data_IF_550824042470
#
_entry.id   IF_550824042470
#
_cell.length_a   1.000
_cell.length_b   1.000
_cell.length_c   1.000
_cell.angle_alpha   90.00
_cell.angle_beta   90.00
_cell.angle_gamma   90.00
#
_symmetry.space_group_name_H-M   'P 1'
#
loop_
_entity.id
_entity.type
_entity.pdbx_description
1 polymer ?
#
# COMPACT_ATOMS: atom_id res chain seq x y z
N UNK A 1 30.97 -3.14 21.13
CA UNK A 1 29.86 -2.25 22.47
C UNK A 1 29.65 -0.61 21.57
N UNK A 2 30.96 0.11 21.54
CA UNK A 2 31.19 1.27 20.33
C UNK A 2 30.12 1.34 19.25
N UNK A 3 30.10 0.63 18.51
CA UNK A 3 29.32 0.12 17.50
C UNK A 3 27.56 0.42 17.55
N UNK A 4 27.47 -0.64 18.43
CA UNK A 4 26.08 -0.96 18.70
C UNK A 4 25.31 0.59 19.49
N UNK A 5 25.86 1.90 20.13
CA UNK A 5 25.75 2.74 20.03
C UNK A 5 25.67 3.96 19.87
N UNK A 6 26.74 3.57 19.06
CA UNK A 6 26.18 4.65 17.21
C UNK A 6 25.24 4.12 16.58
N UNK A 7 25.15 3.18 16.25
CA UNK A 7 23.66 2.86 15.86
C UNK A 7 22.36 2.89 16.43
N UNK A 8 22.66 2.51 18.02
CA UNK A 8 21.69 3.80 18.60
C UNK A 8 21.15 5.08 18.27
N UNK A 9 22.81 5.50 18.36
CA UNK A 9 22.53 7.12 18.20
C UNK A 9 21.77 7.39 17.17
N UNK A 10 22.25 6.81 15.97
CA UNK A 10 21.97 6.76 14.64
C UNK A 10 20.32 6.69 14.47
N UNK A 11 19.74 5.79 15.25
CA UNK A 11 18.57 5.43 15.66
C UNK A 11 18.07 4.34 14.38
N UNK A 12 19.02 3.39 14.05
CA UNK A 12 18.85 2.34 13.11
C UNK A 12 18.46 1.30 13.99
N UNK A 13 18.73 1.16 15.39
CA UNK A 13 18.45 0.46 16.36
C UNK A 13 17.73 0.63 17.30
N UNK A 14 16.38 0.34 18.23
CA UNK A 14 15.20 0.62 19.04
C UNK A 14 15.56 -0.50 20.35
N UNK A 15 15.26 -0.18 21.32
CA UNK A 15 15.38 -0.64 22.53
C UNK A 15 13.80 -1.08 22.78
N UNK A 16 13.45 -2.38 23.11
CA UNK A 16 11.98 -2.69 23.90
C UNK A 16 11.75 -1.59 24.60
N UNK A 17 12.54 -1.08 25.42
CA UNK A 17 12.32 0.24 26.67
C UNK A 17 11.93 1.42 26.22
N UNK A 18 12.67 1.85 24.79
CA UNK A 18 12.60 3.06 24.33
C UNK A 18 10.95 3.03 23.43
N UNK A 19 10.14 2.19 23.47
CA UNK A 19 9.28 1.79 22.62
C UNK A 19 8.01 2.41 23.33
N UNK A 20 7.30 3.47 22.93
CA UNK A 20 6.16 3.80 23.28
C UNK A 20 5.10 2.75 23.68
N UNK A 21 4.69 2.61 24.82
CA UNK A 21 3.33 1.92 25.12
C UNK A 21 2.03 2.96 24.46
N UNK A 22 1.67 1.80 23.40
CA UNK A 22 0.14 2.48 22.77
C UNK A 22 -1.07 2.54 23.77
N UNK A 23 -0.66 1.89 24.57
CA UNK A 23 -1.92 0.96 25.96
C UNK A 23 -1.53 2.58 27.23
N UNK A 24 -0.65 3.24 26.96
CA UNK A 24 -0.83 3.87 28.30
C UNK A 24 -1.17 5.57 27.75
N UNK A 25 -1.76 6.01 28.45
CA UNK A 25 -2.95 7.48 28.39
C UNK A 25 -2.06 8.52 27.65
N UNK A 26 -2.19 9.30 26.62
CA UNK A 26 -2.39 10.50 26.13
C UNK A 26 -1.19 11.43 26.60
N UNK A 27 -1.06 11.62 27.99
CA UNK A 27 -0.64 12.67 28.65
C UNK A 27 1.13 11.95 28.77
N UNK A 28 1.15 10.97 29.49
CA UNK A 28 2.19 9.45 29.62
C UNK A 28 3.03 10.28 28.19
N UNK A 29 2.08 9.34 27.45
CA UNK A 29 2.81 9.56 25.70
C UNK A 29 3.54 10.83 25.38
N UNK A 30 2.49 11.97 25.73
CA UNK A 30 3.22 13.54 25.51
C UNK A 30 4.57 13.66 26.53
N UNK A 31 4.40 13.44 27.74
CA UNK A 31 5.42 13.38 28.73
C UNK A 31 6.87 12.79 27.98
N UNK A 32 6.58 11.43 27.60
CA UNK A 32 7.83 10.66 27.19
C UNK A 32 8.54 11.23 25.47
N UNK A 33 7.29 11.77 25.24
CA UNK A 33 7.58 12.33 23.88
C UNK A 33 8.77 13.90 24.53
N UNK A 34 8.20 14.35 25.27
CA UNK A 34 9.31 15.74 25.92
C UNK A 34 10.48 14.78 26.26
N UNK A 35 10.36 13.89 27.04
CA UNK A 35 11.58 13.48 27.76
C UNK A 35 12.82 12.67 26.61
N UNK A 36 12.36 12.24 25.52
CA UNK A 36 13.51 11.90 24.40
C UNK A 36 13.54 12.90 23.68
N UNK A 37 12.98 14.03 23.55
CA UNK A 37 13.30 15.49 22.81
C UNK A 37 14.73 16.02 24.28
N UNK A 38 14.04 15.88 25.39
CA UNK A 38 15.31 17.03 26.31
C UNK A 38 16.60 15.80 26.70
N UNK A 39 17.22 14.53 26.03
CA UNK A 39 17.61 13.72 25.63
C UNK A 39 17.86 12.97 27.58
N UNK A 40 16.73 13.05 27.89
CA UNK A 40 16.83 12.15 29.31
C UNK A 40 16.58 10.63 28.47
N UNK A 41 17.74 9.92 28.01
CA UNK A 41 17.98 8.55 27.76
C UNK A 41 18.35 8.17 28.96
N UNK A 42 17.37 6.85 29.27
CA UNK A 42 18.48 6.40 30.32
C UNK A 42 19.66 5.98 30.15
N UNK A 43 20.81 6.17 31.17
CA UNK A 43 22.24 5.53 30.98
C UNK A 43 21.93 4.07 30.40
N UNK A 44 22.88 3.32 29.17
CA UNK A 44 22.80 2.10 29.32
C UNK A 44 23.72 1.52 30.43
N UNK A 45 22.66 0.89 31.21
CA UNK A 45 23.31 0.25 31.96
C UNK A 45 23.05 -1.67 31.96
N UNK A 46 23.84 -2.16 31.00
CA UNK A 46 23.79 -3.77 30.21
C UNK A 46 23.76 -4.34 31.69
N UNK A 47 23.30 -4.40 33.17
CA UNK A 47 23.60 -5.10 34.05
C UNK A 47 22.26 -5.37 34.86
N UNK A 48 21.28 -4.90 34.57
CA UNK A 48 20.23 -4.25 35.38
C UNK A 48 18.98 -5.58 34.57
N UNK A 49 18.98 -6.83 34.99
CA UNK A 49 18.27 -7.85 33.93
C UNK A 49 16.79 -7.80 33.75
N UNK A 50 16.45 -7.69 32.56
CA UNK A 50 15.53 -8.21 31.69
C UNK A 50 16.27 -8.06 30.07
N UNK A 51 15.89 -9.14 29.47
CA UNK A 51 16.39 -9.81 28.17
C UNK A 51 15.84 -8.17 27.25
N UNK A 52 17.17 -7.21 26.88
CA UNK A 52 17.13 -6.32 25.92
C UNK A 52 16.83 -6.78 24.73
N UNK A 53 15.62 -6.59 24.23
CA UNK A 53 15.29 -7.12 22.91
C UNK A 53 15.66 -6.22 22.03
N UNK A 54 16.59 -6.00 21.61
CA UNK A 54 17.46 -5.32 20.18
C UNK A 54 16.07 -5.54 19.03
N UNK A 55 15.70 -4.31 18.58
CA UNK A 55 15.15 -4.15 17.55
C UNK A 55 15.23 -2.88 16.19
N UNK A 56 15.97 -4.24 15.27
CA UNK A 56 16.01 -3.12 14.20
C UNK A 56 15.22 -2.22 13.35
N UNK A 57 15.52 -1.37 13.82
CA UNK A 57 14.43 -0.23 12.84
C UNK A 57 13.57 -0.70 11.09
N UNK A 58 15.13 -0.92 10.30
CA UNK A 58 14.82 -1.50 8.92
C UNK A 58 13.72 -2.85 8.73
N UNK A 59 13.91 -3.56 9.45
CA UNK A 59 13.40 -4.87 9.43
C UNK A 59 12.24 -4.59 10.20
N UNK A 60 11.82 -3.84 11.10
CA UNK A 60 10.24 -3.39 12.02
C UNK A 60 9.46 -2.54 10.76
N UNK A 61 9.95 -1.80 9.87
CA UNK A 61 9.60 -1.07 8.84
C UNK A 61 9.27 -1.94 7.93
N UNK A 62 10.12 -2.79 7.66
CA UNK A 62 9.47 -3.83 6.46
C UNK A 62 8.51 -4.96 7.06
N UNK A 63 8.71 -5.13 8.19
CA UNK A 63 7.45 -5.69 8.87
C UNK A 63 6.04 -4.77 9.20
N UNK A 64 6.54 -4.02 9.54
CA UNK A 64 5.24 -2.92 9.52
C UNK A 64 4.33 -3.08 7.71
N UNK A 65 4.91 -2.81 6.56
CA UNK A 65 4.51 -2.12 5.65
C UNK A 65 4.08 -3.75 5.15
N UNK A 66 4.64 -5.38 5.66
CA UNK A 66 4.04 -6.52 5.60
C UNK A 66 2.36 -6.36 5.99
N UNK A 67 1.96 -6.30 6.84
CA UNK A 67 1.31 -6.27 8.22
C UNK A 67 0.30 -5.46 7.64
N UNK A 68 0.57 -4.11 7.00
CA UNK A 68 -0.52 -3.03 6.51
C UNK A 68 -1.20 -3.50 5.29
N UNK A 69 0.14 -4.41 4.32
CA UNK A 69 -0.55 -4.89 3.01
C UNK A 69 -1.76 -5.89 3.28
N UNK A 70 -1.45 -6.72 4.15
CA UNK A 70 -2.18 -8.12 4.74
C UNK A 70 -3.82 -7.29 5.14
N UNK A 71 -3.74 -6.37 5.81
CA UNK A 71 -4.77 -5.74 6.35
C UNK A 71 -6.05 -4.88 5.28
N UNK A 72 -4.83 -4.37 4.52
CA UNK A 72 -5.19 -3.97 3.07
C UNK A 72 -6.07 -4.88 1.93
N UNK A 73 -5.55 -5.95 2.10
CA UNK A 73 -6.03 -7.19 1.19
C UNK A 73 -7.32 -7.61 2.09
N UNK A 74 -7.57 -7.48 2.78
CA UNK A 74 -8.99 -7.97 3.11
C UNK A 74 -9.80 -6.49 3.45
N UNK A 75 -9.02 -5.42 2.97
CA UNK A 75 -10.26 -3.67 3.58
C UNK A 75 -10.21 -2.73 2.39
N UNK A 76 -11.12 -2.88 1.50
CA UNK A 76 -11.03 -1.85 0.59
C UNK A 76 -11.14 -0.31 0.81
N UNK A 77 -11.05 0.00 2.20
CA UNK A 77 -11.37 1.42 2.72
C UNK A 77 -10.15 2.20 3.02
N UNK A 78 -10.27 3.12 3.18
CA UNK A 78 -8.56 3.69 4.01
C UNK A 78 -8.00 3.89 4.71
N UNK A 79 -9.38 2.89 5.76
CA UNK A 79 -9.00 2.91 7.47
C UNK A 79 -9.39 1.78 7.83
N UNK A 80 -8.55 0.66 8.34
CA UNK A 80 -8.92 -0.61 9.27
C UNK A 80 -8.84 -0.67 10.32
N UNK A 81 -10.04 -1.65 10.96
CA UNK A 81 -10.06 -1.19 12.44
C UNK A 81 -10.26 -3.34 12.50
N UNK A 82 -8.90 -3.38 13.78
CA UNK A 82 -9.28 -4.93 13.77
C UNK A 82 -8.60 -4.85 15.40
N UNK A 83 -9.86 -6.21 16.08
CA UNK A 83 -9.53 -6.77 17.60
C UNK A 83 -8.08 -6.81 17.78
N UNK A 84 -7.39 -6.40 19.13
CA UNK A 84 -5.75 -6.47 19.45
C UNK A 84 -5.82 -8.51 19.41
N UNK A 85 -6.93 -9.28 18.80
CA UNK A 85 -6.21 -10.67 19.05
C UNK A 85 -6.12 -10.76 18.06
N UNK A 86 -6.48 -10.23 16.98
CA UNK A 86 -6.96 -10.87 15.18
C UNK A 86 -5.61 -10.09 14.91
N UNK A 87 -5.35 -8.50 15.43
CA UNK A 87 -3.69 -8.07 15.31
C UNK A 87 -2.37 -9.00 15.59
N UNK A 88 -2.75 -9.28 17.13
CA UNK A 88 -1.43 -10.55 17.55
C UNK A 88 -1.87 -11.24 16.21
N UNK A 89 -2.21 -12.17 16.02
CA UNK A 89 -2.79 -12.92 15.09
C UNK A 89 -2.34 -13.02 13.76
N UNK A 90 -1.65 -11.86 13.31
CA UNK A 90 -1.21 -11.16 11.73
C UNK A 90 0.57 -11.30 12.08
N UNK A 91 0.84 -10.76 13.45
CA UNK A 91 2.29 -11.09 14.21
C UNK A 91 2.72 -12.42 14.39
N UNK A 92 3.57 -12.37 14.29
CA UNK A 92 4.43 -13.93 14.78
C UNK A 92 4.33 -14.15 16.46
N UNK A 93 4.37 -12.88 17.12
CA UNK A 93 4.65 -12.85 18.55
C UNK A 93 4.06 -11.55 19.32
N UNK A 94 3.36 -11.57 20.44
CA UNK A 94 2.97 -10.51 20.85
C UNK A 94 4.01 -9.72 21.12
N UNK A 95 5.09 -9.71 21.48
CA UNK A 95 6.20 -9.05 21.18
C UNK A 95 6.38 -8.12 20.09
N UNK A 96 6.40 -9.28 18.81
CA UNK A 96 6.13 -8.07 17.70
C UNK A 96 5.08 -7.28 17.47
N UNK A 97 3.99 -7.92 17.91
CA UNK A 97 2.84 -7.24 17.58
C UNK A 97 2.91 -5.63 18.55
N UNK A 98 3.40 -5.85 19.72
CA UNK A 98 3.89 -4.27 20.41
C UNK A 98 4.78 -3.50 19.72
N UNK A 99 5.84 -4.22 19.37
CA UNK A 99 7.05 -3.42 18.07
C UNK A 99 5.94 -2.73 17.37
N UNK A 100 5.60 -3.23 16.33
CA UNK A 100 4.59 -2.69 15.25
C UNK A 100 3.96 -2.05 15.79
N UNK A 101 2.56 -2.23 16.65
CA UNK A 101 2.16 -1.19 16.93
C UNK A 101 2.67 0.24 17.51
N UNK A 102 3.88 0.15 18.29
CA UNK A 102 4.30 1.16 18.92
C UNK A 102 4.99 1.73 18.01
N UNK A 103 5.45 1.80 16.77
CA UNK A 103 6.50 2.00 15.75
C UNK A 103 4.86 2.42 14.93
N UNK A 104 4.08 2.06 14.65
CA UNK A 104 2.81 2.83 13.60
C UNK A 104 2.41 3.89 14.11
N UNK A 105 1.68 3.86 15.79
CA UNK A 105 1.32 4.97 16.24
C UNK A 105 2.49 5.72 16.55
N UNK A 106 3.46 6.07 16.84
CA UNK A 106 5.31 6.92 16.32
C UNK A 106 4.80 7.35 14.95
N UNK A 107 4.23 6.83 14.00
CA UNK A 107 4.32 7.06 12.43
C UNK A 107 2.97 7.85 12.13
N UNK A 108 2.09 7.73 13.32
CA UNK A 108 0.88 8.47 13.35
C UNK A 108 -0.31 7.47 12.39
N UNK A 109 0.04 6.59 11.69
CA UNK A 109 -0.02 5.22 10.88
C UNK A 109 -1.36 4.19 11.50
N UNK A 110 -1.09 4.22 12.59
CA UNK A 110 -2.12 3.55 14.25
C UNK A 110 -2.28 4.28 15.32
N UNK A 111 -3.41 3.35 15.51
CA UNK A 111 -4.31 4.55 16.60
C UNK A 111 -4.83 2.86 17.82
N UNK A 112 -4.37 2.84 18.94
CA UNK A 112 -4.81 2.18 19.76
C UNK A 112 -5.77 2.53 20.79
N UNK A 113 -6.88 1.82 20.87
CA UNK A 113 -8.37 2.30 21.44
C UNK A 113 -9.03 0.79 22.14
N UNK A 114 -9.44 1.47 23.79
CA UNK A 114 -10.28 0.47 24.09
C UNK A 114 -11.56 0.98 24.34
N UNK A 115 -13.18 -0.26 24.20
CA UNK A 115 -13.96 -0.06 24.58
C UNK A 115 -14.39 -0.76 25.86
N UNK A 116 -14.99 -0.21 26.49
CA UNK A 116 -15.82 -0.26 28.10
C UNK A 116 -17.30 -0.39 28.20
N UNK A 117 -17.93 -0.61 27.74
CA UNK A 117 -19.35 -1.04 27.36
C UNK A 117 -19.78 -2.26 28.31
N UNK A 118 -19.97 -3.21 27.82
CA UNK A 118 -20.21 -4.56 28.74
C UNK A 118 -19.47 -5.47 28.81
N UNK A 119 -18.70 -5.78 27.57
CA UNK A 119 -17.14 -6.61 27.49
C UNK A 119 -15.77 -5.21 27.40
N UNK A 120 -14.66 -5.90 28.15
CA UNK A 120 -13.69 -4.95 27.79
C UNK A 120 -13.00 -5.49 26.27
N UNK A 121 -13.33 -4.53 25.55
CA UNK A 121 -12.53 -5.02 24.01
C UNK A 121 -11.82 -4.30 23.99
N UNK A 122 -10.26 -4.54 23.13
CA UNK A 122 -9.03 -3.67 22.80
C UNK A 122 -9.11 -3.26 21.12
N UNK A 123 -8.94 -3.01 20.32
CA UNK A 123 -9.28 -2.82 19.27
C UNK A 123 -7.87 -1.23 18.42
N UNK A 124 -7.46 -1.88 17.34
CA UNK A 124 -6.20 -0.96 16.62
C UNK A 124 -6.85 -0.20 15.64
N UNK A 125 -6.78 1.08 15.39
CA UNK A 125 -7.69 1.44 14.23
C UNK A 125 -6.01 1.59 12.88
N UNK A 126 -6.03 1.43 11.83
CA UNK A 126 -4.47 1.52 11.27
C UNK A 126 -4.92 2.47 9.90
N UNK A 127 -3.95 3.06 9.30
CA UNK A 127 -4.18 3.93 8.12
C UNK A 127 -3.82 2.79 6.89
N UNK A 128 -4.78 2.81 6.22
CA UNK A 128 -4.35 2.11 4.80
C UNK A 128 -3.37 2.68 3.84
N UNK A 129 -3.82 3.84 4.06
CA UNK A 129 -3.04 5.23 3.19
C UNK A 129 -1.72 5.63 3.57
N UNK A 130 -1.41 6.50 2.73
CA UNK A 130 -0.05 7.49 3.32
C UNK A 130 -0.64 8.46 4.23
N UNK A 131 -2.06 8.58 5.13
CA UNK A 131 -2.00 9.74 5.31
C UNK A 131 -2.74 9.14 6.81
N UNK A 132 -2.35 10.27 7.67
CA UNK A 132 -2.41 9.87 9.40
C UNK A 132 -3.37 9.66 9.77
N UNK A 133 -3.49 8.55 10.57
CA UNK A 133 -5.08 8.24 11.53
C UNK A 133 -5.57 9.80 11.47
N UNK A 134 -7.03 9.30 11.46
CA UNK A 134 -7.83 10.50 12.63
C UNK A 134 -8.46 10.20 13.73
N UNK A 135 -8.78 10.52 14.56
CA UNK A 135 -9.21 10.95 16.29
C UNK A 135 -9.84 9.51 15.89
N UNK A 136 -9.68 8.80 17.28
CA UNK A 136 -11.34 7.42 17.31
C UNK A 136 -12.77 8.25 17.66
N UNK A 137 -13.64 8.04 16.89
CA UNK A 137 -14.51 8.39 16.73
C UNK A 137 -15.66 7.42 17.06
N UNK A 138 -17.33 7.79 17.81
CA UNK A 138 -18.37 6.57 18.47
C UNK A 138 -18.33 5.76 17.07
N UNK A 139 -18.42 5.99 16.16
CA UNK A 139 -18.88 5.00 14.59
C UNK A 139 -17.55 4.02 14.99
N UNK A 140 -16.09 3.93 15.05
CA UNK A 140 -15.23 3.18 15.49
C UNK A 140 -15.22 2.03 16.49
N UNK A 141 -15.65 2.62 17.26
CA UNK A 141 -16.10 1.72 18.77
C UNK A 141 -17.33 0.77 18.06
N UNK A 142 -18.27 1.21 17.56
CA UNK A 142 -19.62 0.49 17.16
C UNK A 142 -18.83 -0.55 16.18
N UNK A 143 -17.84 -0.23 15.05
CA UNK A 143 -17.56 -0.97 14.10
C UNK A 143 -16.48 -1.76 14.84
N UNK A 144 -15.46 -1.69 15.78
CA UNK A 144 -14.98 -2.59 16.90
C UNK A 144 -15.34 -3.66 17.33
N UNK A 145 -16.94 -3.32 18.25
CA UNK A 145 -17.60 -4.20 18.52
C UNK A 145 -18.58 -4.72 17.31
N UNK A 146 -18.87 -4.64 16.48
CA UNK A 146 -19.67 -5.66 14.89
C UNK A 146 -18.17 -6.70 14.89
N UNK A 147 -17.12 -6.04 15.00
CA UNK A 147 -16.03 -7.06 14.58
C UNK A 147 -15.81 -8.12 15.65
N UNK A 148 -15.78 -7.38 17.14
CA UNK A 148 -15.53 -8.75 18.20
C UNK A 148 -16.66 -9.45 17.96
N UNK A 149 -18.29 -9.11 17.89
CA UNK A 149 -19.31 -9.82 18.10
C UNK A 149 -19.34 -11.37 16.81
N UNK A 150 -18.52 -10.99 15.38
CA UNK A 150 -18.14 -11.75 14.41
C UNK A 150 -17.09 -12.64 14.53
N UNK A 151 -16.45 -12.05 15.62
CA UNK A 151 -15.23 -12.97 16.03
C UNK A 151 -15.59 -14.08 16.73
N UNK A 152 -16.18 -13.76 17.98
CA UNK A 152 -16.79 -14.57 18.92
C UNK A 152 -18.29 -15.70 18.66
N UNK A 153 -18.85 -14.96 17.33
CA UNK A 153 -20.06 -15.75 16.42
C UNK A 153 -19.01 -16.73 15.89
N UNK A 154 -17.64 -16.08 15.17
CA UNK A 154 -17.14 -17.35 14.51
C UNK A 154 -16.19 -18.66 15.39
N UNK A 155 -16.29 -18.26 16.89
CA UNK A 155 -15.51 -19.36 17.72
C UNK A 155 -16.87 -20.23 18.00
N UNK A 156 -17.87 -19.43 18.42
CA UNK A 156 -19.29 -20.13 18.77
C UNK A 156 -19.57 -21.67 17.78
N UNK A 157 -19.50 -21.35 16.38
CA UNK A 157 -19.27 -21.91 15.32
C UNK A 157 -18.81 -23.23 15.27
N UNK A 158 -17.19 -22.97 15.22
CA UNK A 158 -15.89 -24.00 15.41
C UNK A 158 -16.58 -24.86 16.89
N UNK A 159 -16.79 -24.34 18.06
CA UNK A 159 -17.04 -25.56 19.13
C UNK A 159 -18.77 -26.12 18.40
N UNK A 160 -19.71 -25.12 17.68
CA UNK A 160 -20.63 -26.18 17.30
C UNK A 160 -20.44 -27.26 16.18
N UNK A 161 -19.21 -27.28 15.41
CA UNK A 161 -19.03 -28.01 14.48
C UNK A 161 -18.27 -29.13 15.46
N UNK A 162 -17.28 -28.77 16.01
CA UNK A 162 -17.23 -29.80 16.67
C UNK A 162 -17.62 -30.73 17.66
N UNK A 163 -18.66 -30.29 17.80
CA UNK A 163 -19.48 -30.49 18.72
C UNK A 163 -20.21 -31.66 17.75
N UNK A 164 -21.08 -31.02 17.09
CA UNK A 164 -21.46 -31.51 15.34
C UNK A 164 -20.99 -33.51 15.30
N UNK A 165 -19.89 -32.62 14.60
CA UNK A 165 -18.77 -33.79 14.16
C UNK A 165 -19.01 -35.02 14.94
N UNK A 166 -18.72 -34.80 16.48
CA UNK A 166 -18.21 -35.67 17.36
C UNK A 166 -19.60 -36.65 17.59
N UNK A 167 -20.39 -35.77 17.87
CA UNK A 167 -22.55 -36.41 18.02
C UNK A 167 -22.10 -37.40 16.72
N UNK A 168 -22.03 -36.85 15.29
CA UNK A 168 -22.19 -37.77 14.24
C UNK A 168 -21.53 -38.91 13.83
N UNK A 169 -19.84 -38.91 14.67
CA UNK A 169 -19.17 -39.96 14.85
C UNK A 169 -20.06 -41.17 15.86
N UNK A 170 -20.27 -40.65 16.89
CA UNK A 170 -20.44 -41.48 18.14
C UNK A 170 -21.98 -42.03 17.59
N UNK A 171 -22.71 -41.28 16.57
CA UNK A 171 -24.09 -42.13 16.41
C UNK A 171 -23.71 -43.26 15.12
N UNK A 172 -22.42 -42.68 14.08
CA UNK A 172 -21.79 -44.22 14.12
C UNK A 172 -21.17 -45.48 14.14
N UNK A 173 -20.74 -45.07 15.00
CA UNK A 173 -19.96 -46.17 15.56
C UNK A 173 -21.01 -46.51 16.53
N UNK A 174 -22.22 -46.51 17.43
CA UNK A 174 -23.38 -46.82 18.31
C UNK A 174 -24.27 -47.62 16.95
N UNK A 175 -24.01 -47.26 15.90
CA UNK A 175 -25.07 -48.07 14.64
C UNK A 175 -24.47 -49.27 14.23
N UNK A 176 -22.85 -49.05 14.13
CA UNK A 176 -22.04 -50.08 14.05
C UNK A 176 -22.21 -50.84 15.17
N UNK A 177 -22.10 -50.92 16.10
CA UNK A 177 -22.50 -51.60 17.49
C UNK A 177 -23.30 -52.41 17.63
N UNK A 178 -24.58 -51.90 16.68
CA UNK A 178 -26.13 -52.41 16.63
C UNK A 178 -26.93 -51.91 18.09
N UNK A 179 -26.29 -51.16 19.07
CA UNK A 179 -27.40 -50.21 19.60
C UNK A 179 -27.82 -49.14 19.14
N UNK A 180 -29.28 -49.29 18.18
CA UNK A 180 -29.95 -48.51 17.62
C UNK A 180 -30.55 -47.31 18.64
N UNK A 181 -30.67 -47.34 19.89
CA UNK A 181 -31.43 -46.33 21.18
C UNK A 181 -30.33 -45.15 21.14
N UNK A 182 -28.90 -45.77 21.70
CA UNK A 182 -27.61 -44.58 21.04
C UNK A 182 -27.73 -44.29 20.23
N UNK A 183 -27.42 -44.69 19.04
CA UNK A 183 -27.52 -44.45 17.91
C UNK A 183 -28.84 -42.95 17.72
N UNK A 184 -29.84 -43.70 17.74
CA UNK A 184 -30.95 -42.40 17.71
C UNK A 184 -30.57 -41.36 18.58
N UNK A 185 -30.35 -41.63 19.34
CA UNK A 185 -29.92 -40.16 20.66
C UNK A 185 -28.72 -38.72 19.67
N UNK A 186 -27.98 -39.69 19.67
CA UNK A 186 -26.63 -38.88 18.79
C UNK A 186 -27.29 -38.45 17.29
N UNK A 187 -28.58 -38.91 16.61
CA UNK A 187 -28.74 -38.51 15.43
C UNK A 187 -29.79 -36.87 15.64
N UNK A 188 -30.63 -37.18 17.18
CA UNK A 188 -30.69 -36.17 17.35
C UNK A 188 -30.27 -34.97 17.77
N UNK A 189 -29.25 -34.76 18.42
CA UNK A 189 -28.50 -34.00 18.88
C UNK A 189 -27.27 -33.45 17.70
N UNK A 190 -27.07 -34.36 16.44
CA UNK A 190 -26.90 -33.94 15.63
C UNK A 190 -27.93 -32.82 14.66
N UNK A 191 -28.96 -33.34 14.69
CA UNK A 191 -30.38 -32.54 14.32
C UNK A 191 -30.12 -30.84 14.78
N UNK A 192 -30.44 -30.94 16.53
CA UNK A 192 -30.05 -30.05 17.38
C UNK A 192 -28.82 -28.76 17.06
N UNK A 193 -27.89 -29.55 16.85
CA UNK A 193 -26.58 -29.06 16.86
C UNK A 193 -26.83 -28.11 14.80
N UNK A 194 -26.94 -29.30 13.82
CA UNK A 194 -27.41 -28.47 12.51
C UNK A 194 -28.42 -26.66 12.66
N UNK A 195 -29.40 -27.07 13.41
CA UNK A 195 -30.08 -26.10 13.35
C UNK A 195 -29.46 -24.91 14.34
N UNK A 196 -28.48 -25.38 15.36
CA UNK A 196 -28.05 -24.11 16.09
C UNK A 196 -26.85 -23.47 15.06
N UNK A 197 -26.20 -24.32 14.16
CA UNK A 197 -25.26 -23.86 13.46
C UNK A 197 -25.75 -23.44 11.98
N UNK A 198 -26.82 -23.48 11.69
CA UNK A 198 -27.67 -22.49 10.60
C UNK A 198 -28.15 -20.59 11.19
N UNK A 199 -28.53 -21.14 12.64
CA UNK A 199 -29.05 -19.66 13.44
C UNK A 199 -27.34 -19.16 13.45
N UNK A 200 -26.24 -19.80 13.68
CA UNK A 200 -24.80 -18.95 14.37
C UNK A 200 -24.36 -18.66 12.68
N UNK A 201 -24.89 -18.89 11.49
CA UNK A 201 -24.45 -18.70 10.54
C UNK A 201 -25.22 -17.49 9.92
N UNK A 202 -26.30 -17.58 10.05
CA UNK A 202 -27.48 -16.24 9.73
C UNK A 202 -26.99 -15.25 10.03
N UNK A 203 -26.29 -14.93 12.08
CA UNK A 203 -26.31 -14.01 12.48
C UNK A 203 -25.25 -13.29 11.94
N UNK A 204 -24.03 -14.38 11.49
CA UNK A 204 -22.90 -14.07 10.99
C UNK A 204 -22.84 -13.22 10.20
N UNK A 205 -23.44 -13.97 9.09
CA UNK A 205 -23.57 -13.35 7.82
C UNK A 205 -24.26 -11.67 7.82
N UNK A 206 -25.34 -11.52 8.59
CA UNK A 206 -26.24 -10.56 8.83
C UNK A 206 -25.63 -8.99 9.83
N UNK A 207 -24.50 -9.80 10.20
CA UNK A 207 -23.15 -8.40 10.77
C UNK A 207 -22.05 -8.63 9.93
N UNK A 208 -21.67 -9.35 8.79
CA UNK A 208 -21.09 -8.92 8.05
C UNK A 208 -21.29 -7.87 7.21
N UNK A 209 -22.76 -8.34 6.61
CA UNK A 209 -23.57 -7.61 5.33
C UNK A 209 -23.22 -5.68 6.22
N UNK A 210 -23.66 -5.50 7.52
CA UNK A 210 -23.70 -4.33 8.27
C UNK A 210 -22.27 -3.75 8.27
N UNK A 211 -21.36 -4.49 8.69
CA UNK A 211 -20.00 -3.98 8.19
C UNK A 211 -19.80 -3.46 6.79
N UNK A 212 -19.87 -4.34 5.50
CA UNK A 212 -20.00 -4.00 4.56
C UNK A 212 -21.09 -2.60 4.02
N UNK A 213 -22.06 -2.34 4.18
CA UNK A 213 -23.11 -1.37 4.33
C UNK A 213 -21.79 -0.25 5.35
N UNK A 214 -21.29 -0.35 6.30
CA UNK A 214 -20.30 0.68 7.35
C UNK A 214 -19.08 0.76 6.08
N UNK A 215 -18.50 0.30 5.37
CA UNK A 215 -17.70 0.35 4.58
C UNK A 215 -18.26 0.99 3.08
N UNK A 216 -19.28 -0.11 2.68
CA UNK A 216 -19.71 1.51 1.62
C UNK A 216 -20.04 2.70 1.56
N UNK A 217 -20.78 2.77 2.76
CA UNK A 217 -21.20 4.25 3.13
C UNK A 217 -19.92 5.00 3.36
N UNK A 218 -18.71 4.65 3.64
CA UNK A 218 -17.38 5.37 4.28
C UNK A 218 -17.04 6.11 2.63
N UNK A 219 -16.83 5.06 2.38
CA UNK A 219 -16.34 4.78 0.47
C UNK A 219 -17.07 6.28 -0.21
N UNK A 220 -18.71 6.07 0.18
CA UNK A 220 -19.50 6.81 -0.75
C UNK A 220 -19.11 7.86 -0.20
N UNK A 221 -18.89 8.43 1.14
CA UNK A 221 -19.08 10.11 1.64
C UNK A 221 -17.48 10.58 1.04
N UNK A 222 -16.92 9.78 1.37
CA UNK A 222 -15.15 10.15 0.64
C UNK A 222 -15.54 11.24 -0.76
N UNK A 223 -16.63 9.61 -1.96
CA UNK A 223 -16.53 10.31 -3.12
C UNK A 223 -17.57 11.30 -3.34
N UNK A 224 -18.51 11.04 -2.17
CA UNK A 224 -19.19 12.62 -2.39
C UNK A 224 -18.71 13.85 -2.16
N UNK A 225 -18.14 14.40 -0.99
CA UNK A 225 -16.84 14.96 -0.64
C UNK A 225 -15.81 15.26 -1.34
N UNK A 226 -15.60 14.37 -2.50
CA UNK A 226 -14.88 15.20 -3.43
C UNK A 226 -15.57 15.60 -4.55
N UNK A 227 -16.47 15.52 -4.86
CA UNK A 227 -17.09 15.91 -5.78
C UNK A 227 -17.63 17.07 -5.41
N UNK A 228 -17.74 17.65 -4.68
CA UNK A 228 -18.37 18.82 -3.24
C UNK A 228 -17.61 19.60 -4.04
N UNK A 229 -16.29 19.14 -3.71
CA UNK A 229 -15.01 20.12 -3.14
C UNK A 229 -14.86 20.18 -4.88
N UNK A 230 -14.87 19.62 -6.03
CA UNK A 230 -14.72 19.63 -7.31
C UNK A 230 -16.28 20.70 -7.93
N UNK A 231 -16.94 20.52 -7.77
CA UNK A 231 -17.96 21.75 -7.95
C UNK A 231 -18.18 22.92 -7.40
N UNK A 232 -17.34 22.51 -6.14
CA UNK A 232 -17.09 24.20 -5.03
C UNK A 232 -16.05 25.19 -6.08
N UNK A 233 -15.01 24.51 -6.34
CA UNK A 233 -13.77 24.64 -6.99
C UNK A 233 -14.02 25.35 -8.66
N UNK A 234 -15.20 24.68 -9.23
CA UNK A 234 -15.68 25.31 -11.00
C UNK A 234 -16.22 26.60 -10.92
N UNK A 235 -16.96 26.27 -9.24
CA UNK A 235 -18.20 27.75 -8.80
C UNK A 235 -17.19 28.82 -8.82
N UNK A 236 -16.26 28.81 -8.09
CA UNK A 236 -14.90 29.59 -7.62
C UNK A 236 -14.22 30.34 -8.97
N UNK A 237 -14.17 29.53 -9.45
CA UNK A 237 -13.40 29.79 -10.64
C UNK A 237 -14.01 30.38 -11.65
N UNK A 238 -15.38 30.72 -12.15
CA UNK A 238 -16.25 31.22 -12.72
C UNK A 238 -16.49 30.85 -13.73
N UNK A 239 -15.81 29.15 -14.59
CA UNK A 239 -15.76 28.77 -15.26
C UNK A 239 -17.15 28.51 -16.22
N UNK A 240 -17.87 29.70 -16.69
CA UNK A 240 -19.35 29.63 -17.40
C UNK A 240 -19.03 29.54 -18.60
N UNK A 241 -20.22 28.33 -19.28
CA UNK A 241 -19.84 28.55 -20.89
C UNK A 241 -19.87 29.89 -21.75
N UNK A 242 -20.47 30.93 -21.32
CA UNK A 242 -20.06 32.41 -21.51
C UNK A 242 -18.76 32.80 -21.77
N UNK A 243 -18.45 32.68 -20.24
CA UNK A 243 -16.83 33.42 -20.28
C UNK A 243 -15.66 32.53 -21.66
N UNK A 244 -16.05 31.14 -21.55
CA UNK A 244 -15.23 30.46 -22.49
C UNK A 244 -15.75 30.69 -23.77
N UNK A 245 -16.78 30.84 -23.99
CA UNK A 245 -17.07 31.59 -25.66
C UNK A 245 -16.60 33.16 -26.20
N UNK A 246 -16.49 33.82 -25.09
CA UNK A 246 -16.08 34.73 -25.59
C UNK A 246 -14.74 34.92 -25.28
N UNK A 247 -13.90 34.19 -24.46
CA UNK A 247 -11.91 33.69 -24.93
C UNK A 247 -11.47 33.09 -25.75
N UNK A 248 -12.73 32.23 -26.66
CA UNK A 248 -12.41 31.55 -27.41
C UNK A 248 -12.72 32.27 -28.63
N UNK A 249 -13.63 33.26 -28.56
CA UNK A 249 -14.04 34.58 -29.65
C UNK A 249 -12.72 35.76 -29.45
N UNK A 250 -12.17 35.79 -28.69
CA UNK A 250 -11.28 36.84 -28.45
C UNK A 250 -9.82 36.81 -28.74
N UNK A 251 -9.93 35.01 -28.46
CA UNK A 251 -8.53 34.28 -29.19
C UNK A 251 -8.76 34.31 -30.64
N UNK A 252 -9.66 34.05 -31.18
CA UNK A 252 -10.15 34.10 -32.95
C UNK A 252 -9.63 35.35 -33.62
N UNK A 253 -10.10 36.67 -32.84
CA UNK A 253 -9.65 37.79 -33.31
C UNK A 253 -8.47 38.04 -32.94
N UNK A 254 -7.78 37.81 -31.91
CA UNK A 254 -6.21 37.68 -31.76
C UNK A 254 -5.19 37.24 -32.62
N UNK A 255 -5.77 35.91 -33.72
CA UNK A 255 -5.41 34.77 -34.01
C UNK A 255 -5.37 36.10 -35.51
N UNK A 256 -6.60 36.18 -35.58
CA UNK A 256 -6.92 37.21 -36.85
C UNK A 256 -6.11 38.18 -37.13
N UNK A 257 -5.79 38.55 -36.43
CA UNK A 257 -4.97 40.11 -36.17
C UNK A 257 -3.90 40.05 -36.25
N UNK A 258 -3.31 38.60 -35.56
CA UNK A 258 -1.81 38.66 -35.67
C UNK A 258 -1.63 38.01 -37.31
N UNK A 259 -2.36 37.39 -37.52
CA UNK A 259 -2.19 36.87 -39.25
C UNK A 259 -2.66 38.42 -39.83
N UNK A 260 -3.10 38.72 -39.95
CA UNK A 260 -3.25 40.29 -40.62
C UNK A 260 -1.78 41.13 -40.62
N UNK A 261 -1.07 40.99 -38.98
CA UNK A 261 0.30 41.83 -38.97
C UNK A 261 0.91 40.72 -39.81
N UNK A 262 0.97 39.35 -40.13
CA UNK A 262 2.07 39.02 -40.56
C UNK A 262 1.81 38.87 -42.13
N UNK A 263 0.57 38.92 -42.53
CA UNK A 263 0.29 39.19 -43.73
C UNK A 263 0.96 40.93 -44.42
N UNK A 264 0.94 41.82 -43.36
CA UNK A 264 0.90 43.16 -43.61
C UNK A 264 2.45 43.37 -43.47
N UNK A 265 3.22 42.60 -42.81
CA UNK A 265 4.81 42.48 -42.84
C UNK A 265 5.12 42.03 -43.75
N UNK A 266 4.86 40.71 -44.46
CA UNK A 266 5.35 40.32 -45.48
C UNK A 266 4.88 41.50 -47.05
N UNK A 267 3.76 41.65 -46.55
CA UNK A 267 3.41 43.16 -47.97
C UNK A 267 4.72 44.41 -47.83
N UNK A 268 4.47 44.48 -46.69
CA UNK A 268 5.51 45.50 -46.13
C UNK A 268 6.83 45.02 -46.95
N UNK A 269 7.41 44.04 -46.16
CA UNK A 269 8.67 42.93 -47.21
C UNK A 269 8.72 43.59 -48.31
N UNK A 270 7.68 43.15 -48.91
CA UNK A 270 7.56 43.26 -50.61
C UNK A 270 7.71 44.70 -51.42
N UNK A 271 7.13 45.52 -49.87
CA UNK A 271 7.37 47.26 -50.29
C UNK A 271 9.07 47.87 -49.87
N UNK A 272 9.61 47.36 -49.36
CA UNK A 272 11.22 47.51 -49.00
C UNK A 272 11.99 47.14 -49.94
N UNK A 273 12.07 45.56 -50.40
CA UNK A 273 12.63 45.20 -51.42
C UNK A 273 12.43 45.62 -52.56
N UNK A 274 12.43 46.77 -53.37
CA UNK A 274 12.60 47.29 -54.82
C UNK A 274 14.57 47.04 -54.39
N UNK A 275 14.92 45.74 -54.95
CA UNK A 275 15.99 45.65 -54.87
C UNK A 275 15.36 45.48 -56.61
N UNK A 276 15.75 46.27 -57.45
CA UNK A 276 15.61 45.16 -58.76
C UNK A 276 15.86 44.12 -58.99
N UNK A 277 14.77 43.28 -59.60
CA UNK A 277 15.29 41.82 -59.50
C UNK A 277 16.41 41.80 -60.43
N UNK A 278 16.72 42.99 -61.74
CA UNK A 278 17.66 42.93 -62.45
C UNK A 278 19.10 43.29 -62.15
N UNK A 279 19.35 43.44 -61.09
CA UNK A 279 20.93 43.51 -60.10
C UNK A 279 20.84 42.59 -59.34
N UNK A 280 19.76 42.11 -58.68
CA UNK A 280 19.80 40.28 -58.18
C UNK A 280 20.34 39.02 -59.09
N UNK A 281 19.62 39.56 -60.02
CA UNK A 281 19.96 38.31 -61.72
C UNK A 281 21.00 38.66 -62.16
N UNK A 282 21.84 39.66 -61.94
CA UNK A 282 23.02 40.06 -62.57
C UNK A 282 24.35 39.67 -61.22
N UNK A 283 24.12 39.98 -59.72
CA UNK A 283 25.07 39.43 -58.96
C UNK A 283 24.70 37.88 -58.64
N UNK A 284 23.64 37.01 -59.20
CA UNK A 284 23.36 35.68 -58.92
C UNK A 284 24.42 35.33 -60.27
N UNK A 285 23.74 35.91 -61.06
CA UNK A 285 24.79 35.31 -62.43
C UNK A 285 26.37 35.03 -62.32
N UNK A 286 26.76 36.34 -61.31
CA UNK A 286 27.79 36.61 -61.28
C UNK A 286 28.75 35.60 -60.18
N UNK A 287 27.58 35.42 -59.03
CA UNK A 287 27.89 34.43 -58.44
C UNK A 287 27.99 33.05 -59.03
N UNK A 288 27.42 32.75 -59.79
CA UNK A 288 27.27 31.28 -60.69
C UNK A 288 28.21 31.44 -61.53
N UNK A 289 29.20 32.28 -61.95
CA UNK A 289 29.91 32.53 -62.56
C UNK A 289 31.81 32.36 -62.05
N UNK A 290 31.71 32.88 -60.47
CA UNK A 290 32.50 32.88 -59.43
C UNK A 290 32.54 31.52 -59.36
N UNK A 291 31.23 30.55 -59.02
CA UNK A 291 31.37 29.25 -58.29
C UNK A 291 31.36 28.17 -59.38
N UNK A 292 31.38 28.31 -60.94
CA UNK A 292 32.01 27.76 -62.28
C UNK A 292 32.98 28.19 -62.01
N UNK A 293 33.88 29.05 -62.17
CA UNK A 293 35.24 29.46 -62.30
C UNK A 293 36.11 28.70 -61.28
N UNK A 294 35.77 28.46 -60.23
CA UNK A 294 36.65 27.79 -59.11
C UNK A 294 36.18 26.16 -59.48
N UNK A 295 37.51 26.03 -60.38
CA UNK A 295 37.48 24.12 -60.50
C UNK A 295 37.01 23.38 -61.78
N UNK A 296 37.81 23.17 -62.25
CA UNK A 296 38.97 22.10 -61.84
C UNK A 296 40.37 21.74 -62.47
N UNK A 297 41.53 21.34 -61.91
CA UNK A 297 42.13 19.82 -62.30
C UNK A 297 43.35 19.76 -61.10
N UNK A 298 42.78 18.48 -60.62
CA UNK A 298 44.03 17.25 -60.23
C UNK A 298 43.38 16.67 -59.78
N UNK A 299 43.02 15.25 -60.60
CA UNK A 299 43.09 14.05 -60.19
C UNK A 299 42.51 13.33 -58.93
N UNK A 300 41.05 12.50 -60.20
CA UNK A 300 40.81 11.00 -59.57
C UNK A 300 42.22 10.60 -59.50
N UNK A 301 41.78 9.11 -59.12
CA UNK A 301 40.50 8.38 -58.51
C UNK A 301 40.96 6.88 -57.73
N UNK A 302 40.36 6.50 -56.61
CA UNK A 302 39.89 5.15 -56.69
C UNK A 302 38.34 4.68 -56.09
N UNK A 303 37.88 4.04 -56.68
CA UNK A 303 36.69 2.55 -56.55
C UNK A 303 36.70 1.89 -54.28
N UNK A 304 35.55 1.84 -54.37
CA UNK A 304 34.33 1.24 -54.01
C UNK A 304 34.33 0.35 -53.08
N UNK A 305 32.83 -0.04 -53.46
CA UNK A 305 32.39 -1.50 -52.71
C UNK A 305 32.31 -0.92 -50.50
N UNK A 306 30.90 -0.62 -50.58
CA UNK A 306 29.21 -1.72 -50.21
C UNK A 306 29.93 -2.22 -49.08
N UNK A 307 28.29 -2.60 -48.36
CA UNK A 307 27.85 -2.94 -47.37
C UNK A 307 27.63 -4.23 -47.39
N UNK A 308 27.49 -5.20 -47.06
CA UNK A 308 26.90 -5.38 -45.55
C UNK A 308 26.77 -6.41 -44.62
N UNK A 309 26.17 -6.68 -43.01
CA UNK A 309 26.00 -7.45 -42.30
C UNK A 309 26.96 -8.60 -41.53
N UNK A 310 26.30 -8.80 -40.51
CA UNK A 310 26.18 -9.83 -39.29
C UNK A 310 27.59 -10.49 -38.76
N UNK A 311 27.38 -10.68 -37.33
CA UNK A 311 27.46 -11.88 -36.37
C UNK A 311 28.73 -11.85 -35.59
N UNK A 312 28.97 -12.66 -34.69
CA UNK A 312 29.61 -12.99 -33.77
C UNK A 312 30.22 -13.18 -32.56
N UNK A 313 29.27 -13.42 -31.53
CA UNK A 313 29.99 -13.82 -29.91
C UNK A 313 30.24 -15.34 -30.38
N UNK A 314 31.64 -15.37 -29.37
CA UNK A 314 32.08 -15.78 -28.03
C UNK A 314 33.42 -15.95 -27.16
N UNK A 315 32.75 -16.05 -25.65
CA UNK A 315 34.05 -16.72 -25.01
C UNK A 315 32.91 -17.22 -23.52
N UNK A 316 33.16 -18.30 -23.15
CA UNK A 316 32.96 -19.14 -21.93
C UNK A 316 33.40 -18.72 -20.57
N UNK A 317 32.62 -18.57 -19.64
CA UNK A 317 33.45 -19.18 -18.47
C UNK A 317 32.13 -19.94 -17.98
N UNK A 318 32.43 -21.55 -17.94
CA UNK A 318 31.65 -22.26 -17.62
C UNK A 318 31.97 -23.21 -16.34
N UNK A 319 31.18 -23.19 -15.10
CA UNK A 319 31.54 -23.81 -14.18
C UNK A 319 30.05 -24.54 -13.23
N UNK A 320 29.37 -25.62 -14.09
CA UNK A 320 28.38 -26.20 -13.92
C UNK A 320 28.84 -27.11 -12.21
N UNK A 321 28.08 -26.43 -11.21
CA UNK A 321 28.25 -27.76 -10.17
C UNK A 321 26.60 -28.35 -9.96
N UNK A 322 26.76 -29.36 -9.99
CA UNK A 322 25.65 -30.46 -10.33
C UNK A 322 23.95 -30.13 -9.27
N UNK A 323 22.89 -30.77 -9.44
CA UNK A 323 21.98 -31.05 -8.65
C UNK A 323 22.14 -31.69 -7.58
N UNK A 324 23.33 -32.71 -7.38
CA UNK A 324 22.90 -33.60 -6.53
C UNK A 324 23.32 -33.44 -4.73
N UNK A 325 23.26 -32.38 -4.15
CA UNK A 325 23.04 -31.60 -3.29
C UNK A 325 21.97 -31.43 -2.63
N UNK A 326 20.50 -31.02 -3.42
CA UNK A 326 19.52 -31.35 -2.80
C UNK A 326 18.68 -32.35 -1.95
N UNK A 327 19.29 -33.60 -2.46
CA UNK A 327 18.95 -35.04 -2.20
C UNK A 327 19.51 -35.34 -1.06
N UNK A 328 20.24 -34.99 -0.49
CA UNK A 328 21.07 -35.43 0.43
C UNK A 328 20.70 -34.53 2.10
N UNK A 329 20.19 -33.62 1.81
CA UNK A 329 19.66 -32.65 2.78
C UNK A 329 17.97 -33.44 3.23
N UNK A 330 17.18 -33.64 2.48
CA UNK A 330 16.06 -34.45 2.46
C UNK A 330 16.28 -35.30 3.07
N UNK A 331 17.09 -36.64 3.35
CA UNK A 331 17.38 -37.86 4.19
C UNK A 331 17.56 -37.59 5.55
N UNK A 332 18.05 -36.57 5.91
CA UNK A 332 18.39 -36.45 7.86
C UNK A 332 17.03 -35.68 8.50
N UNK A 333 16.13 -35.83 7.90
CA UNK A 333 14.49 -35.06 8.98
C UNK A 333 13.57 -35.94 10.00
N UNK A 334 14.06 -37.67 9.28
CA UNK A 334 13.43 -39.06 9.46
C UNK A 334 14.28 -39.76 11.11
N UNK A 335 14.11 -38.81 12.20
CA UNK A 335 14.57 -39.89 13.34
C UNK A 335 14.65 -39.24 14.45
N UNK A 336 13.69 -38.59 15.29
CA UNK A 336 14.11 -38.57 16.71
C UNK A 336 12.54 -38.50 17.21
N UNK A 337 11.21 -39.66 17.08
CA UNK A 337 10.43 -39.72 18.32
C UNK A 337 11.33 -40.80 19.67
N UNK A 338 11.46 -39.86 20.88
CA UNK A 338 10.87 -40.80 22.06
C UNK A 338 11.02 -39.57 23.10
#
# INVERSE_FOLDING_TARGET
>A
MYWLREMHTDGDILLKEDLLDPTSGRLYMVLRRVGHLIGISKSWDLQGNLQNHLILKTRLQERCADVIKILAESHWTSTCIVTMGSFQSICKSPDEAFAILSHLCECGKARYFSIKKKDFIEGVKVSLVSASVLNISSLDCDVLHLICTTEKLQQQLDVIDKRWESSRKMALSSHKSGNKQVAYRYIRQVKLFSESRAKCISFLERVEEVLGLIANAESTKKVSEAIQIGAQAIKENNVTVEEVYTHLQDLEENVASQKQVDDALASATLQYVDIEDEDVEEEFKKLEEELAGDTPKSQTPHLQNAEPVEDGVPKEVKSQESPTSLSKAMSNLSLEAT
#
